data_IF_632820686840
#
_entry.id   IF_632820686840
#
_cell.length_a   1.000
_cell.length_b   1.000
_cell.length_c   1.000
_cell.angle_alpha   90.00
_cell.angle_beta   90.00
_cell.angle_gamma   90.00
#
_symmetry.space_group_name_H-M   'P 1'
#
loop_
_entity.id
_entity.type
_entity.pdbx_description
1 polymer ?
#
# COMPACT_ATOMS: atom_id res chain seq x y z
N UNK A 1 -20.47 -0.55 8.24
CA UNK A 1 -21.07 -0.84 7.19
C UNK A 1 -20.07 -0.51 5.71
N UNK A 2 -18.90 -0.02 5.85
CA UNK A 2 -17.93 -0.26 4.71
C UNK A 2 -17.50 -1.73 4.06
N UNK A 3 -17.29 -2.54 5.12
CA UNK A 3 -16.55 -3.99 5.02
C UNK A 3 -17.91 -4.57 4.20
N UNK A 4 -18.89 -4.15 4.26
CA UNK A 4 -20.14 -5.28 3.44
C UNK A 4 -20.50 -4.62 2.03
N UNK A 5 -19.74 -3.21 1.96
CA UNK A 5 -20.19 -2.91 1.02
C UNK A 5 -18.66 -2.65 -0.20
N UNK A 6 -17.57 -2.89 0.26
CA UNK A 6 -16.30 -3.65 -0.12
C UNK A 6 -16.53 -4.92 -0.53
N UNK A 7 -16.85 -5.85 -0.02
CA UNK A 7 -17.33 -7.18 -0.53
C UNK A 7 -18.37 -7.61 -1.11
N UNK A 8 -19.22 -6.47 -1.31
CA UNK A 8 -20.11 -6.57 -2.73
C UNK A 8 -19.43 -6.32 -3.62
N UNK A 9 -18.86 -5.15 -3.94
CA UNK A 9 -17.77 -4.29 -4.72
C UNK A 9 -17.14 -5.70 -5.67
N UNK A 10 -16.14 -6.19 -4.66
CA UNK A 10 -15.21 -7.70 -5.00
C UNK A 10 -16.10 -8.69 -5.36
N UNK A 11 -17.54 -8.94 -5.19
CA UNK A 11 -18.41 -9.99 -5.65
C UNK A 11 -18.23 -9.64 -7.18
N UNK A 12 -18.97 -8.08 -7.35
CA UNK A 12 -19.12 -7.99 -8.81
C UNK A 12 -18.05 -8.09 -9.46
N UNK A 13 -16.96 -7.44 -9.51
CA UNK A 13 -15.74 -7.42 -10.29
C UNK A 13 -15.38 -8.76 -10.43
N UNK A 14 -15.74 -10.31 -9.38
CA UNK A 14 -15.33 -11.22 -9.48
C UNK A 14 -16.72 -11.70 -10.65
N UNK A 15 -18.27 -11.55 -10.60
CA UNK A 15 -19.09 -12.11 -11.76
C UNK A 15 -18.91 -10.79 -12.84
N UNK A 16 -18.23 -9.97 -12.97
CA UNK A 16 -17.57 -9.58 -14.24
C UNK A 16 -16.67 -10.01 -14.75
N UNK A 17 -15.74 -10.57 -14.46
CA UNK A 17 -14.53 -11.03 -14.82
C UNK A 17 -15.24 -12.60 -15.19
N UNK A 18 -15.62 -12.91 -14.47
CA UNK A 18 -16.48 -14.64 -14.72
C UNK A 18 -17.14 -14.54 -16.51
N UNK A 19 -18.43 -13.45 -16.30
CA UNK A 19 -19.20 -13.73 -17.48
C UNK A 19 -18.35 -12.76 -18.59
N UNK A 20 -17.03 -12.45 -18.77
CA UNK A 20 -15.88 -12.37 -19.71
C UNK A 20 -15.15 -13.58 -20.11
N UNK A 21 -15.07 -14.31 -19.52
CA UNK A 21 -14.44 -15.68 -19.66
C UNK A 21 -15.69 -16.54 -20.20
N UNK A 22 -16.44 -16.74 -19.62
CA UNK A 22 -17.84 -17.20 -20.45
C UNK A 22 -18.13 -16.55 -21.98
N UNK A 23 -17.88 -15.65 -22.10
CA UNK A 23 -18.09 -14.99 -23.41
C UNK A 23 -17.03 -15.33 -24.29
N UNK A 24 -16.05 -15.60 -24.04
CA UNK A 24 -14.71 -15.54 -24.58
C UNK A 24 -14.80 -16.96 -24.93
N UNK A 25 -15.09 -18.04 -24.03
CA UNK A 25 -15.10 -19.78 -24.04
C UNK A 25 -16.13 -19.40 -25.54
N UNK A 26 -16.97 -18.74 -25.48
CA UNK A 26 -18.65 -19.44 -26.19
C UNK A 26 -18.23 -18.78 -27.44
N UNK A 27 -17.72 -18.14 -27.57
CA UNK A 27 -16.42 -16.95 -28.93
C UNK A 27 -15.68 -18.10 -29.19
N UNK A 28 -14.78 -18.78 -28.48
CA UNK A 28 -13.58 -19.87 -29.33
C UNK A 28 -14.68 -20.69 -29.99
N UNK A 29 -15.58 -21.28 -28.97
CA UNK A 29 -16.16 -22.37 -29.22
C UNK A 29 -17.05 -21.68 -31.07
N UNK A 30 -17.75 -21.26 -30.98
CA UNK A 30 -18.23 -20.65 -31.66
C UNK A 30 -17.47 -20.37 -33.31
N UNK A 31 -16.46 -20.21 -32.91
CA UNK A 31 -15.08 -20.15 -34.15
C UNK A 31 -14.64 -21.19 -34.27
N UNK A 32 -14.81 -22.35 -33.70
CA UNK A 32 -13.73 -23.60 -33.62
C UNK A 32 -14.91 -24.08 -34.93
N UNK A 33 -15.96 -23.88 -34.31
CA UNK A 33 -17.81 -24.44 -35.45
C UNK A 33 -17.62 -23.84 -36.73
N UNK A 34 -17.24 -22.44 -36.85
CA UNK A 34 -17.12 -21.76 -38.15
C UNK A 34 -16.18 -22.40 -39.13
N UNK A 35 -14.79 -22.38 -38.51
CA UNK A 35 -13.43 -23.14 -39.35
C UNK A 35 -13.59 -24.76 -39.59
N UNK A 36 -14.32 -25.62 -38.14
CA UNK A 36 -14.78 -26.72 -39.63
C UNK A 36 -15.36 -26.84 -40.10
N UNK A 37 -16.84 -26.35 -40.11
CA UNK A 37 -17.66 -26.08 -41.51
C UNK A 37 -17.12 -25.78 -42.67
N UNK A 38 -15.99 -24.03 -42.50
CA UNK A 38 -15.61 -23.98 -43.71
C UNK A 38 -14.67 -25.40 -44.38
N UNK A 39 -13.92 -26.15 -43.24
CA UNK A 39 -12.90 -27.21 -43.79
C UNK A 39 -14.15 -28.19 -44.56
N UNK A 40 -15.50 -28.57 -44.08
CA UNK A 40 -15.67 -29.51 -44.69
C UNK A 40 -16.75 -28.76 -45.97
N UNK A 41 -17.06 -27.36 -46.07
CA UNK A 41 -17.56 -26.58 -47.89
C UNK A 41 -16.43 -27.12 -48.63
N UNK A 42 -15.32 -27.19 -48.12
CA UNK A 42 -13.90 -27.27 -48.74
C UNK A 42 -13.17 -28.31 -49.44
N UNK A 43 -13.56 -29.72 -48.67
CA UNK A 43 -13.36 -30.89 -49.12
C UNK A 43 -14.78 -31.39 -49.85
N UNK A 44 -15.64 -30.19 -49.79
CA UNK A 44 -16.78 -30.82 -50.84
C UNK A 44 -16.57 -30.01 -52.38
N UNK A 45 -16.23 -28.89 -52.26
CA UNK A 45 -15.68 -28.21 -53.09
C UNK A 45 -14.46 -28.87 -53.64
N UNK A 46 -13.89 -29.58 -53.31
CA UNK A 46 -12.57 -30.41 -54.01
C UNK A 46 -13.09 -31.39 -54.50
N UNK A 47 -13.74 -32.06 -53.92
CA UNK A 47 -14.20 -33.49 -54.29
C UNK A 47 -15.38 -33.85 -55.12
N UNK A 48 -16.05 -32.32 -55.64
CA UNK A 48 -16.99 -32.16 -56.72
C UNK A 48 -16.53 -31.63 -57.79
N UNK A 49 -15.13 -31.07 -58.00
CA UNK A 49 -13.93 -30.38 -58.76
C UNK A 49 -13.42 -31.71 -59.46
N UNK A 50 -12.86 -32.58 -58.39
CA UNK A 50 -12.41 -33.70 -58.66
C UNK A 50 -13.74 -34.94 -59.84
N UNK A 51 -14.87 -35.18 -59.30
CA UNK A 51 -15.60 -36.00 -60.04
C UNK A 51 -15.95 -35.35 -61.40
N UNK A 52 -16.05 -33.48 -61.64
CA UNK A 52 -16.07 -33.00 -62.71
C UNK A 52 -15.04 -32.99 -63.86
N UNK A 53 -13.77 -32.88 -63.17
CA UNK A 53 -12.53 -32.78 -64.03
C UNK A 53 -12.42 -34.81 -64.50
N UNK A 54 -12.95 -35.25 -63.84
CA UNK A 54 -12.89 -36.57 -64.46
C UNK A 54 -13.76 -36.82 -65.33
N UNK A 55 -14.96 -36.54 -65.14
CA UNK A 55 -16.12 -36.25 -66.55
C UNK A 55 -15.76 -35.90 -67.32
N UNK A 56 -15.11 -34.46 -67.38
CA UNK A 56 -14.13 -33.74 -68.64
C UNK A 56 -13.49 -34.45 -69.43
N UNK A 57 -12.44 -35.43 -68.43
CA UNK A 57 -11.54 -36.27 -69.22
C UNK A 57 -12.20 -37.17 -70.18
N UNK A 58 -12.79 -38.18 -69.45
CA UNK A 58 -13.71 -38.78 -70.10
C UNK A 58 -14.33 -38.75 -71.16
N UNK A 59 -15.12 -37.40 -71.30
CA UNK A 59 -15.61 -36.78 -72.20
C UNK A 59 -14.32 -36.35 -73.40
N UNK A 60 -12.94 -35.99 -73.14
CA UNK A 60 -11.85 -35.58 -74.22
C UNK A 60 -11.64 -36.78 -74.38
N UNK A 61 -11.68 -38.12 -74.17
CA UNK A 61 -11.01 -39.18 -74.32
C UNK A 61 -12.22 -39.75 -75.75
N UNK A 62 -13.36 -39.59 -75.29
CA UNK A 62 -14.43 -40.00 -76.03
C UNK A 62 -14.23 -39.21 -77.12
N UNK A 63 -13.90 -38.16 -77.04
CA UNK A 63 -14.43 -37.30 -78.39
C UNK A 63 -12.93 -37.20 -79.38
N UNK A 64 -11.90 -37.41 -78.95
CA UNK A 64 -10.35 -37.60 -79.65
C UNK A 64 -10.71 -39.22 -80.20
N UNK A 65 -11.58 -40.37 -79.42
CA UNK A 65 -11.83 -41.27 -80.21
C UNK A 65 -12.29 -41.09 -81.23
N UNK A 66 -13.94 -40.12 -81.26
CA UNK A 66 -14.46 -39.79 -82.36
C UNK A 66 -14.24 -39.22 -83.75
N UNK A 67 -13.18 -38.65 -83.15
CA UNK A 67 -12.28 -37.93 -84.49
C UNK A 67 -10.88 -38.61 -85.01
N UNK A 68 -10.53 -39.63 -84.15
CA UNK A 68 -9.76 -40.71 -85.01
C UNK A 68 -10.18 -40.98 -85.87
N UNK A 69 -11.49 -42.09 -85.47
CA UNK A 69 -12.34 -42.67 -86.15
C UNK A 69 -13.21 -41.61 -87.34
N UNK A 70 -12.84 -40.71 -87.68
CA UNK A 70 -13.65 -39.75 -88.54
C UNK A 70 -12.43 -39.45 -89.47
N UNK A 71 -11.17 -39.27 -88.80
CA UNK A 71 -10.24 -38.92 -89.45
C UNK A 71 -9.94 -40.62 -90.24
N UNK A 72 -9.79 -41.26 -90.11
CA UNK A 72 -10.14 -42.68 -90.50
C UNK A 72 -10.90 -42.79 -91.74
N UNK A 73 -11.90 -42.55 -91.72
CA UNK A 73 -12.88 -42.84 -92.21
C UNK A 73 -12.94 -42.03 -93.61
N UNK A 74 -12.80 -40.60 -93.25
CA UNK A 74 -12.49 -39.63 -94.44
C UNK A 74 -11.17 -39.78 -95.17
N UNK A 75 -10.17 -40.43 -94.80
CA UNK A 75 -9.19 -41.26 -95.44
C UNK A 75 -9.48 -42.21 -96.54
N UNK A 76 -10.35 -43.05 -95.60
CA UNK A 76 -10.55 -44.37 -96.58
C UNK A 76 -12.01 -44.24 -97.80
N UNK A 77 -12.10 -42.84 -97.46
CA UNK A 77 -13.61 -42.31 -97.68
C UNK A 77 -13.21 -41.39 -99.40
N UNK A 78 -11.72 -40.91 -98.90
CA UNK A 78 -11.27 -39.78 -99.76
C UNK A 78 -9.99 -40.63 -101.34
N UNK A 79 -9.85 -42.36 -100.72
CA UNK A 79 -9.51 -42.85 -101.33
C UNK A 79 -10.34 -43.74 -102.78
N UNK A 80 -11.50 -44.41 -102.22
CA UNK A 80 -12.83 -44.70 -102.35
C UNK A 80 -13.74 -43.88 -103.25
N UNK A 81 -13.33 -41.99 -102.98
CA UNK A 81 -13.81 -41.38 -104.02
C UNK A 81 -13.13 -41.33 -105.23
N UNK A 82 -11.87 -40.38 -105.06
CA UNK A 82 -10.67 -40.85 -105.88
C UNK A 82 -11.23 -41.98 -106.61
N UNK A 83 -11.37 -43.33 -106.46
CA UNK A 83 -11.23 -44.66 -107.54
C UNK A 83 -12.77 -44.45 -108.18
N UNK A 84 -14.29 -44.05 -107.46
CA UNK A 84 -15.47 -43.81 -107.86
C UNK A 84 -15.50 -42.58 -109.16
N UNK A 85 -14.72 -41.47 -108.85
CA UNK A 85 -14.52 -40.51 -109.44
C UNK A 85 -13.96 -40.82 -110.91
N UNK A 86 -12.92 -41.47 -110.82
CA UNK A 86 -11.60 -42.10 -111.93
C UNK A 86 -12.98 -42.88 -112.43
N UNK A 87 -13.45 -43.86 -111.95
CA UNK A 87 -14.67 -44.63 -112.71
C UNK A 87 -15.52 -44.27 -113.48
N UNK A 88 -16.38 -43.13 -112.77
CA UNK A 88 -17.25 -42.19 -113.00
C UNK A 88 -16.73 -41.27 -114.52
N UNK A 89 -15.71 -41.21 -114.95
CA UNK A 89 -14.98 -40.06 -116.15
C UNK A 89 -15.31 -41.70 -116.65
N UNK A 90 -14.52 -42.71 -116.66
CA UNK A 90 -13.67 -43.68 -117.86
C UNK A 90 -15.39 -44.29 -118.26
N UNK A 91 -17.15 -44.42 -117.40
CA UNK A 91 -18.19 -44.43 -117.83
C UNK A 91 -18.85 -43.67 -118.30
N UNK A 92 -18.31 -42.52 -118.31
CA UNK A 92 -18.67 -41.04 -118.80
C UNK A 92 -18.42 -40.71 -120.89
N UNK A 93 -16.62 -41.11 -120.34
CA UNK A 93 -15.54 -40.77 -121.67
C UNK A 93 -15.65 -41.89 -122.89
N UNK A 94 -16.41 -43.13 -122.20
CA UNK A 94 -16.64 -44.21 -123.36
C UNK A 94 -17.63 -44.81 -124.58
N UNK A 95 -18.17 -43.03 -124.15
CA UNK A 95 -18.31 -42.02 -125.01
C UNK A 95 -19.54 -42.88 -126.72
N UNK A 96 -19.48 -44.17 -126.27
CA UNK A 96 -21.22 -44.90 -127.24
C UNK A 96 -22.06 -44.74 -126.71
N UNK A 97 -23.07 -44.07 -127.29
CA UNK A 97 -24.93 -43.75 -126.86
C UNK A 97 -25.40 -44.88 -126.88
N UNK A 98 -24.75 -46.16 -127.63
CA UNK A 98 -25.94 -47.36 -127.45
C UNK A 98 -25.15 -48.49 -126.77
N UNK A 99 -24.13 -48.34 -125.82
CA UNK A 99 -23.40 -49.37 -124.91
C UNK A 99 -24.18 -49.28 -123.70
N UNK A 100 -24.92 -50.22 -123.66
CA UNK A 100 -25.80 -50.45 -122.83
C UNK A 100 -25.42 -51.39 -121.67
N UNK A 101 -24.21 -52.36 -121.83
CA UNK A 101 -23.47 -52.88 -120.94
C UNK A 101 -22.12 -52.61 -120.77
N UNK A 102 -21.18 -52.77 -119.82
CA UNK A 102 -20.16 -53.02 -119.51
C UNK A 102 -19.62 -53.84 -118.84
N UNK A 103 -18.77 -54.70 -119.58
CA UNK A 103 -17.86 -55.50 -118.80
C UNK A 103 -17.10 -55.14 -117.89
N UNK A 104 -17.10 -56.21 -116.63
CA UNK A 104 -16.31 -55.81 -115.41
C UNK A 104 -15.08 -56.78 -116.14
N UNK A 105 -13.46 -55.99 -116.11
CA UNK A 105 -12.44 -56.96 -116.51
C UNK A 105 -11.88 -57.93 -115.50
N UNK A 106 -12.17 -57.63 -113.83
CA UNK A 106 -11.91 -58.03 -112.87
C UNK A 106 -12.97 -59.61 -112.54
N UNK A 107 -14.25 -59.57 -113.08
CA UNK A 107 -15.06 -60.62 -112.83
C UNK A 107 -15.64 -61.27 -113.79
N UNK A 108 -15.71 -60.68 -115.28
CA UNK A 108 -16.04 -61.19 -116.34
C UNK A 108 -17.48 -60.79 -116.47
N UNK A 109 -18.18 -60.37 -115.38
CA UNK A 109 -19.89 -60.02 -115.63
C UNK A 109 -19.96 -58.86 -116.49
N UNK A 110 -21.24 -58.99 -117.16
CA UNK A 110 -21.55 -57.63 -117.58
C UNK A 110 -22.55 -57.03 -116.77
N UNK A 111 -22.71 -55.73 -116.82
CA UNK A 111 -23.54 -54.90 -116.21
C UNK A 111 -24.05 -53.65 -116.70
N UNK A 112 -25.65 -53.21 -116.55
CA UNK A 112 -26.02 -52.42 -117.13
C UNK A 112 -25.64 -51.04 -116.63
N UNK A 113 -25.06 -50.24 -117.90
CA UNK A 113 -23.98 -48.82 -117.49
C UNK A 113 -24.91 -48.25 -117.10
N UNK A 114 -25.94 -47.77 -117.07
CA UNK A 114 -27.16 -46.67 -116.85
C UNK A 114 -27.10 -47.13 -114.93
N UNK A 115 -27.34 -48.35 -114.51
CA UNK A 115 -27.42 -48.63 -113.65
C UNK A 115 -25.97 -49.45 -112.55
N UNK A 116 -25.15 -48.58 -112.89
CA UNK A 116 -23.62 -48.81 -112.40
C UNK A 116 -23.43 -46.96 -112.04
N UNK A 117 -23.53 -45.99 -113.10
CA UNK A 117 -23.29 -44.77 -113.20
C UNK A 117 -24.47 -44.57 -112.01
N UNK A 118 -26.04 -44.53 -111.92
CA UNK A 118 -26.65 -44.25 -111.15
C UNK A 118 -26.14 -44.97 -109.74
N UNK A 119 -26.01 -45.64 -109.56
CA UNK A 119 -25.37 -46.32 -108.17
C UNK A 119 -23.99 -45.77 -107.90
N UNK A 120 -22.63 -45.84 -108.70
CA UNK A 120 -22.20 -44.57 -108.37
C UNK A 120 -22.00 -43.40 -108.17
N UNK A 121 -22.66 -42.47 -109.20
CA UNK A 121 -23.57 -41.72 -108.44
C UNK A 121 -24.07 -41.24 -107.24
N UNK A 122 -25.04 -41.94 -106.93
CA UNK A 122 -26.05 -42.22 -105.60
C UNK A 122 -24.68 -42.55 -104.38
N UNK A 123 -23.74 -43.53 -104.43
CA UNK A 123 -22.55 -43.12 -103.56
C UNK A 123 -21.42 -41.97 -103.82
N UNK A 124 -21.93 -41.32 -104.46
CA UNK A 124 -20.46 -40.10 -104.25
C UNK A 124 -21.93 -39.11 -103.50
N UNK A 125 -22.96 -39.13 -104.02
CA UNK A 125 -24.06 -37.84 -103.21
C UNK A 125 -24.56 -38.31 -101.90
N UNK A 126 -24.65 -39.63 -101.77
CA UNK A 126 -25.21 -40.00 -100.27
C UNK A 126 -24.12 -39.69 -99.40
N UNK A 127 -22.58 -39.43 -99.17
CA UNK A 127 -21.80 -39.02 -98.39
C UNK A 127 -21.69 -39.99 -96.98
N UNK A 128 -21.77 -41.04 -96.85
CA UNK A 128 -21.41 -41.85 -95.52
C UNK A 128 -22.24 -41.77 -94.34
N UNK A 129 -23.89 -42.54 -94.71
CA UNK A 129 -24.36 -42.74 -93.39
C UNK A 129 -23.53 -42.54 -92.05
N UNK A 130 -22.51 -43.62 -91.56
CA UNK A 130 -21.47 -43.59 -90.78
C UNK A 130 -20.74 -42.32 -90.46
N UNK A 131 -20.47 -41.32 -91.22
CA UNK A 131 -19.74 -40.09 -90.91
C UNK A 131 -21.18 -39.45 -90.78
N UNK A 132 -21.87 -39.04 -91.10
CA UNK A 132 -23.21 -38.28 -90.14
C UNK A 132 -23.42 -38.56 -88.59
N UNK A 133 -23.32 -40.12 -88.53
CA UNK A 133 -24.08 -40.66 -87.24
C UNK A 133 -22.49 -40.19 -86.22
N UNK A 134 -21.44 -40.16 -86.98
CA UNK A 134 -20.22 -39.67 -86.48
C UNK A 134 -20.32 -38.43 -85.88
N UNK A 135 -20.60 -37.43 -86.78
CA UNK A 135 -20.70 -35.81 -86.54
C UNK A 135 -21.71 -35.68 -85.87
N UNK A 136 -22.59 -36.36 -85.67
CA UNK A 136 -23.77 -36.01 -85.03
C UNK A 136 -23.16 -36.34 -83.28
N UNK A 137 -22.49 -37.35 -83.20
CA UNK A 137 -22.16 -38.29 -81.56
C UNK A 137 -21.00 -37.09 -81.41
N UNK A 138 -20.02 -36.67 -82.17
CA UNK A 138 -19.07 -35.61 -81.70
C UNK A 138 -19.68 -34.12 -81.33
N UNK A 139 -20.59 -33.65 -82.10
CA UNK A 139 -21.71 -32.45 -81.72
C UNK A 139 -22.09 -32.67 -80.19
N UNK A 140 -22.80 -33.95 -79.77
CA UNK A 140 -23.00 -34.02 -78.65
C UNK A 140 -22.34 -34.32 -77.35
N UNK A 141 -21.04 -35.27 -78.01
CA UNK A 141 -20.16 -34.49 -76.65
C UNK A 141 -19.17 -33.46 -76.50
N UNK A 142 -18.81 -32.69 -77.73
CA UNK A 142 -18.57 -31.57 -77.75
C UNK A 142 -20.35 -30.41 -76.53
N UNK A 143 -21.25 -30.87 -76.74
CA UNK A 143 -22.22 -30.23 -76.08
C UNK A 143 -21.90 -30.64 -74.48
N UNK A 144 -21.45 -31.71 -74.00
CA UNK A 144 -21.18 -32.06 -72.38
C UNK A 144 -20.44 -31.55 -72.06
N UNK A 145 -19.13 -31.61 -73.26
CA UNK A 145 -17.97 -30.95 -72.14
C UNK A 145 -17.63 -29.82 -72.38
N UNK A 146 -19.24 -28.72 -73.21
CA UNK A 146 -19.39 -27.55 -72.43
C UNK A 146 -20.00 -27.30 -71.23
N UNK A 147 -20.99 -28.16 -71.40
CA UNK A 147 -21.80 -28.37 -69.86
C UNK A 147 -20.71 -28.91 -68.65
N UNK A 148 -19.84 -29.40 -68.87
CA UNK A 148 -19.07 -29.89 -67.69
C UNK A 148 -18.28 -28.33 -67.38
N UNK A 149 -17.45 -27.70 -68.29
CA UNK A 149 -16.96 -26.23 -68.48
C UNK A 149 -17.34 -25.71 -67.59
N UNK A 150 -19.42 -25.39 -68.08
CA UNK A 150 -20.00 -24.14 -67.47
C UNK A 150 -19.65 -24.71 -65.70
N UNK A 151 -20.18 -26.02 -65.48
CA UNK A 151 -20.38 -26.55 -63.84
C UNK A 151 -19.02 -26.24 -63.38
N UNK A 152 -18.28 -26.56 -63.54
CA UNK A 152 -16.63 -25.89 -63.14
C UNK A 152 -16.04 -24.57 -62.24
N UNK A 153 -16.90 -24.17 -63.59
CA UNK A 153 -16.88 -22.52 -63.54
C UNK A 153 -17.43 -22.10 -62.92
N UNK A 154 -18.41 -22.55 -62.34
CA UNK A 154 -20.12 -22.11 -61.68
C UNK A 154 -19.90 -22.82 -60.13
N UNK A 155 -19.02 -24.01 -59.57
CA UNK A 155 -18.26 -24.64 -59.15
C UNK A 155 -16.96 -23.69 -58.36
N UNK A 156 -16.58 -23.03 -59.18
CA UNK A 156 -14.97 -22.33 -59.08
C UNK A 156 -15.58 -20.70 -58.07
N UNK A 157 -16.26 -19.95 -58.94
CA UNK A 157 -17.24 -18.87 -57.99
C UNK A 157 -17.58 -19.14 -57.08
N UNK A 158 -18.82 -20.12 -57.08
CA UNK A 158 -19.48 -20.51 -55.48
C UNK A 158 -18.42 -20.63 -54.45
N UNK A 159 -17.02 -21.62 -55.24
CA UNK A 159 -15.81 -21.50 -53.79
C UNK A 159 -14.99 -19.80 -53.43
N UNK A 160 -14.71 -19.89 -54.64
CA UNK A 160 -14.53 -18.16 -54.53
C UNK A 160 -15.30 -17.33 -53.36
N UNK A 161 -16.67 -16.96 -53.70
CA UNK A 161 -17.60 -16.33 -52.83
C UNK A 161 -17.16 -16.82 -51.58
N UNK A 162 -17.30 -17.88 -51.37
CA UNK A 162 -17.23 -18.94 -49.41
C UNK A 162 -16.05 -18.68 -49.19
N UNK A 163 -15.14 -18.37 -49.76
CA UNK A 163 -13.81 -18.13 -49.54
C UNK A 163 -13.50 -16.67 -49.18
N UNK A 164 -14.17 -15.76 -49.67
CA UNK A 164 -14.04 -14.00 -49.86
C UNK A 164 -14.90 -13.53 -48.21
N UNK A 165 -16.15 -14.64 -48.49
CA UNK A 165 -16.84 -14.13 -47.05
C UNK A 165 -16.11 -14.98 -45.88
N UNK A 166 -15.27 -15.54 -45.61
CA UNK A 166 -14.73 -16.35 -44.57
C UNK A 166 -13.38 -15.31 -44.31
N UNK A 167 -13.03 -14.53 -45.17
CA UNK A 167 -11.83 -13.43 -45.19
C UNK A 167 -12.12 -12.20 -44.62
N UNK A 168 -13.21 -11.71 -45.09
CA UNK A 168 -14.49 -10.73 -44.17
C UNK A 168 -14.70 -11.14 -42.78
N UNK A 169 -14.90 -12.36 -42.99
CA UNK A 169 -15.33 -12.97 -41.47
C UNK A 169 -13.77 -12.59 -40.58
N UNK A 170 -13.10 -12.83 -40.80
CA UNK A 170 -11.49 -13.03 -40.01
C UNK A 170 -10.79 -11.60 -40.34
N UNK A 171 -11.17 -10.70 -40.59
CA UNK A 171 -10.82 -9.51 -40.99
C UNK A 171 -11.08 -8.42 -39.69
N UNK A 172 -12.82 -8.81 -39.97
CA UNK A 172 -13.82 -8.04 -38.79
C UNK A 172 -13.37 -8.66 -37.59
N UNK A 173 -12.90 -9.79 -37.40
CA UNK A 173 -12.53 -10.60 -36.22
C UNK A 173 -11.13 -10.03 -35.63
N UNK A 174 -10.15 -9.76 -36.49
CA UNK A 174 -8.76 -9.35 -36.17
C UNK A 174 -8.95 -7.87 -36.02
N UNK A 175 -9.69 -7.12 -36.28
CA UNK A 175 -9.77 -5.48 -35.86
C UNK A 175 -10.50 -5.56 -34.44
N UNK A 176 -11.58 -6.66 -34.42
CA UNK A 176 -12.53 -6.85 -32.92
C UNK A 176 -11.29 -6.82 -32.04
N UNK A 177 -10.72 -7.76 -32.08
CA UNK A 177 -9.52 -8.51 -31.30
C UNK A 177 -8.13 -7.30 -31.08
N UNK A 178 -7.80 -6.65 -32.00
CA UNK A 178 -6.77 -5.29 -32.22
C UNK A 178 -7.70 -4.26 -30.92
N UNK A 179 -8.89 -3.89 -31.62
CA UNK A 179 -9.20 -3.37 -30.21
C UNK A 179 -9.37 -3.41 -29.02
N UNK A 180 -9.92 -4.65 -28.31
CA UNK A 180 -10.16 -5.45 -27.42
C UNK A 180 -8.10 -5.90 -26.84
N UNK A 181 -7.30 -5.51 -27.74
CA UNK A 181 -5.81 -5.42 -27.36
C UNK A 181 -5.67 -4.15 -26.48
N UNK A 182 -5.73 -3.00 -27.27
CA UNK A 182 -5.62 -1.79 -26.98
C UNK A 182 -6.11 -1.24 -25.97
N UNK A 183 -7.45 -1.68 -26.05
CA UNK A 183 -8.21 -1.23 -24.49
C UNK A 183 -7.10 -1.88 -23.69
N UNK A 184 -7.44 -2.91 -23.21
CA UNK A 184 -6.45 -3.59 -22.16
C UNK A 184 -5.46 -3.41 -21.66
N UNK A 185 -4.03 -3.35 -22.98
CA UNK A 185 -3.33 -2.04 -22.85
C UNK A 185 -3.22 -0.65 -21.89
N UNK A 186 -3.91 -0.11 -22.65
CA UNK A 186 -4.21 1.38 -21.61
C UNK A 186 -4.58 0.89 -20.34
N UNK A 187 -5.49 0.17 -19.82
CA UNK A 187 -5.47 -0.12 -18.52
C UNK A 187 -4.37 -0.97 -18.10
N UNK A 188 -4.00 -1.94 -18.49
CA UNK A 188 -2.38 -2.11 -17.49
C UNK A 188 -1.89 -1.35 -17.55
N UNK A 189 -1.49 0.31 -18.24
CA UNK A 189 -0.86 1.40 -18.28
C UNK A 189 -1.23 2.03 -16.69
N UNK A 190 -2.74 1.79 -16.92
CA UNK A 190 -3.33 2.67 -15.90
C UNK A 190 -2.78 2.08 -14.45
N UNK A 191 -3.18 0.79 -14.15
CA UNK A 191 -2.84 0.08 -13.10
C UNK A 191 -1.59 0.24 -12.95
N UNK A 192 -0.31 0.13 -14.02
CA UNK A 192 0.93 0.75 -13.32
C UNK A 192 1.44 1.85 -13.12
N UNK A 193 0.76 2.48 -13.26
CA UNK A 193 0.66 3.79 -12.87
C UNK A 193 0.59 3.98 -11.56
N UNK A 194 -0.81 3.82 -11.45
CA UNK A 194 -1.48 3.80 -9.53
C UNK A 194 -0.39 2.89 -9.18
N UNK A 195 0.15 1.56 -9.17
CA UNK A 195 0.84 1.02 -8.27
C UNK A 195 1.97 2.12 -8.23
N UNK A 196 2.73 2.88 -8.97
CA UNK A 196 4.43 3.04 -8.35
C UNK A 196 3.52 4.39 -7.69
N UNK A 197 2.36 5.15 -7.60
CA UNK A 197 1.84 6.20 -6.92
C UNK A 197 1.82 5.26 -5.67
N UNK A 198 1.31 4.11 -5.20
CA UNK A 198 1.16 3.78 -4.15
C UNK A 198 2.10 3.71 -3.22
N UNK A 199 3.22 2.97 -4.29
CA UNK A 199 4.52 2.62 -3.68
C UNK A 199 5.31 3.82 -3.43
N UNK A 200 5.14 4.94 -4.14
CA UNK A 200 5.84 6.78 -3.51
C UNK A 200 5.40 6.25 -2.37
N UNK A 201 4.07 6.26 -2.14
CA UNK A 201 3.02 6.40 -0.91
C UNK A 201 3.33 5.89 0.55
N UNK A 202 3.86 4.19 0.06
CA UNK A 202 4.80 3.60 0.96
C UNK A 202 5.57 4.17 1.87
N UNK A 203 6.60 4.38 0.28
CA UNK A 203 7.79 4.61 1.37
C UNK A 203 7.81 6.17 1.67
N UNK A 204 7.27 6.70 1.55
CA UNK A 204 6.89 8.26 2.43
C UNK A 204 6.18 7.39 4.28
N UNK A 205 5.11 6.95 4.07
CA UNK A 205 4.83 6.50 5.27
C UNK A 205 6.15 5.59 6.38
N UNK A 206 6.31 4.49 5.57
CA UNK A 206 8.25 3.97 6.08
C UNK A 206 9.30 4.78 6.35
N UNK A 207 9.07 6.14 5.99
CA UNK A 207 10.05 6.87 6.35
C UNK A 207 9.61 7.88 7.52
N UNK A 208 8.27 8.19 7.48
CA UNK A 208 7.31 8.25 9.06
C UNK A 208 7.71 7.59 9.74
N UNK A 209 7.08 6.28 9.71
CA UNK A 209 7.15 5.34 10.68
C UNK A 209 8.67 5.08 11.36
N UNK A 210 10.19 4.99 10.52
CA UNK A 210 11.38 5.18 11.11
C UNK A 210 11.45 6.77 11.94
N UNK A 211 10.85 7.65 11.21
CA UNK A 211 11.13 9.17 12.66
C UNK A 211 10.49 8.93 13.78
N UNK A 212 8.89 7.66 13.38
CA UNK A 212 8.06 7.96 14.61
C UNK A 212 8.94 7.09 16.05
N UNK A 213 9.79 5.90 15.27
CA UNK A 213 10.34 4.93 16.29
C UNK A 213 11.59 5.85 17.06
N UNK A 214 12.51 6.37 16.31
CA UNK A 214 13.42 7.25 16.91
C UNK A 214 12.72 8.06 17.71
N UNK A 215 12.17 8.78 17.74
CA UNK A 215 11.24 9.79 18.92
C UNK A 215 10.84 9.06 19.83
N UNK A 216 10.61 7.76 19.93
CA UNK A 216 9.94 7.21 20.67
C UNK A 216 11.07 6.49 21.64
N UNK A 217 12.07 6.12 20.79
CA UNK A 217 13.33 6.15 21.53
C UNK A 217 14.14 6.32 22.60
N UNK A 218 13.89 7.91 21.88
CA UNK A 218 14.49 9.05 22.61
C UNK A 218 13.81 9.55 23.74
N UNK A 219 12.52 9.50 23.79
CA UNK A 219 12.13 9.67 24.86
C UNK A 219 11.97 8.28 25.74
N UNK A 220 11.96 7.26 26.04
CA UNK A 220 11.95 6.46 26.59
C UNK A 220 13.19 6.16 27.22
N UNK A 221 14.65 6.44 26.52
CA UNK A 221 15.75 6.84 27.44
C UNK A 221 16.09 8.50 28.27
N UNK A 222 15.40 9.21 28.12
CA UNK A 222 14.89 10.68 28.82
C UNK A 222 14.18 9.95 30.09
N UNK A 223 12.72 9.00 30.02
CA UNK A 223 12.10 8.35 30.83
C UNK A 223 13.10 7.63 31.86
N UNK A 224 13.60 6.80 31.47
CA UNK A 224 14.65 5.77 32.03
C UNK A 224 15.77 6.66 32.78
N UNK A 225 16.11 8.24 32.04
CA UNK A 225 17.38 8.67 33.07
C UNK A 225 16.57 9.58 34.21
N UNK A 226 15.16 9.84 34.03
CA UNK A 226 14.53 10.58 34.91
C UNK A 226 14.41 9.51 36.05
N UNK A 227 14.12 8.60 36.04
CA UNK A 227 13.02 7.45 37.03
C UNK A 227 14.80 6.75 37.74
N UNK A 228 15.65 7.21 37.05
CA UNK A 228 17.46 6.74 37.86
C UNK A 228 17.32 8.10 38.55
N UNK A 229 17.37 9.11 38.13
CA UNK A 229 17.65 10.59 38.82
C UNK A 229 16.54 10.54 39.87
N UNK A 230 15.29 10.29 40.15
CA UNK A 230 14.22 10.34 41.06
C UNK A 230 14.96 8.97 42.26
N UNK A 231 15.06 8.25 41.73
CA UNK A 231 15.32 6.81 42.58
C UNK A 231 16.47 7.75 43.42
N UNK A 232 18.03 7.69 42.80
CA UNK A 232 19.23 8.19 43.38
C UNK A 232 18.96 8.97 44.57
N UNK A 233 17.64 10.22 43.90
CA UNK A 233 17.23 11.71 44.79
C UNK A 233 16.40 11.21 46.09
N UNK A 234 15.51 10.11 46.17
CA UNK A 234 14.77 9.16 47.11
C UNK A 234 15.23 8.75 47.97
N UNK A 235 16.62 8.02 47.82
CA UNK A 235 17.50 7.30 48.51
C UNK A 235 18.42 8.21 49.31
N UNK A 236 18.54 9.44 48.76
CA UNK A 236 19.57 10.72 49.34
C UNK A 236 18.86 10.80 50.41
N UNK A 237 17.50 11.76 49.80
CA UNK A 237 16.45 11.70 50.96
C UNK A 237 16.36 10.86 52.35
N UNK A 238 15.90 9.85 51.82
CA UNK A 238 15.64 8.65 53.10
C UNK A 238 17.17 8.14 53.74
N UNK A 239 18.49 8.61 53.55
CA UNK A 239 19.67 8.13 54.13
C UNK A 239 20.10 9.85 54.72
N UNK A 240 19.25 10.66 54.71
CA UNK A 240 19.05 11.55 55.43
C UNK A 240 18.31 12.09 56.40
N UNK A 241 16.97 11.70 56.43
CA UNK A 241 15.77 11.20 57.10
C UNK A 241 16.76 10.30 58.31
N UNK A 242 17.62 9.42 58.32
CA UNK A 242 17.73 8.44 59.20
C UNK A 242 18.85 8.97 59.42
N UNK A 243 19.59 9.89 59.44
CA UNK A 243 20.83 10.28 60.29
C UNK A 243 20.09 11.74 60.62
N UNK A 244 19.35 12.34 59.99
CA UNK A 244 18.65 13.63 61.42
C UNK A 244 17.94 12.85 62.21
N UNK A 245 17.27 11.72 62.70
CA UNK A 245 16.85 11.26 63.71
C UNK A 245 17.89 10.63 64.37
N UNK A 246 19.16 11.18 64.42
CA UNK A 246 20.18 10.80 65.56
C UNK A 246 20.63 12.19 66.01
N UNK A 247 19.83 13.04 65.58
CA UNK A 247 20.03 14.76 66.55
C UNK A 247 19.69 14.30 67.48
N UNK A 248 20.37 13.99 68.27
CA UNK A 248 20.39 14.19 69.98
C UNK A 248 19.40 15.45 70.66
N UNK A 249 18.00 15.34 70.05
CA UNK A 249 17.39 16.39 71.11
C UNK A 249 17.43 15.27 72.22
N UNK A 250 17.94 16.42 73.23
CA UNK A 250 17.88 15.78 74.66
C UNK A 250 16.62 15.59 75.00
N UNK A 251 16.33 14.42 75.19
CA UNK A 251 15.24 13.89 75.92
C UNK A 251 14.57 14.68 76.68
N UNK A 252 13.00 15.05 76.70
CA UNK A 252 12.28 15.54 77.03
C UNK A 252 11.96 15.58 78.41
N UNK A 253 12.53 14.15 78.73
CA UNK A 253 12.74 13.91 80.51
C UNK A 253 13.99 14.23 81.04
N UNK A 254 15.21 14.56 80.31
CA UNK A 254 16.86 14.87 80.70
C UNK A 254 16.21 16.29 81.14
N UNK A 255 15.71 16.96 80.54
CA UNK A 255 15.39 18.69 80.26
C UNK A 255 14.20 19.14 81.35
N UNK A 256 13.67 18.48 82.02
CA UNK A 256 12.51 17.93 83.11
C UNK A 256 13.23 17.65 84.32
N UNK A 257 14.28 17.44 84.49
CA UNK A 257 14.63 16.64 85.45
C UNK A 257 15.69 17.80 85.83
N UNK A 258 16.57 18.63 84.60
CA UNK A 258 17.50 19.68 84.64
C UNK A 258 16.66 20.75 85.01
N UNK A 259 15.31 21.15 84.76
CA UNK A 259 14.31 22.49 85.19
C UNK A 259 14.06 21.84 86.82
N UNK A 260 13.66 20.64 86.80
CA UNK A 260 13.20 20.17 88.53
C UNK A 260 14.63 20.79 89.63
N UNK A 261 15.70 20.19 89.12
CA UNK A 261 16.76 21.05 90.20
C UNK A 261 17.16 22.27 90.44
N UNK A 262 16.70 22.92 88.76
CA UNK A 262 17.15 24.32 89.18
C UNK A 262 15.89 25.16 89.68
N UNK A 263 14.46 24.09 90.11
CA UNK A 263 13.36 24.71 90.73
C UNK A 263 14.39 24.60 92.43
N UNK A 264 14.17 23.23 92.79
CA UNK A 264 14.45 23.03 93.77
C UNK A 264 15.55 24.12 94.29
N UNK A 265 17.01 24.44 93.71
CA UNK A 265 17.67 25.68 93.64
C UNK A 265 17.81 26.80 94.14
N UNK A 266 16.79 27.22 93.23
CA UNK A 266 15.55 28.51 93.69
C UNK A 266 14.95 28.87 94.73
N UNK A 267 14.62 27.38 95.02
CA UNK A 267 13.83 27.94 96.21
C UNK A 267 14.41 27.85 97.21
N UNK A 268 15.72 26.62 97.35
CA UNK A 268 16.37 26.49 98.42
C UNK A 268 17.21 27.80 98.93
N UNK A 269 17.59 28.57 97.49
CA UNK A 269 18.51 30.08 97.87
C UNK A 269 17.29 31.52 98.07
N UNK A 270 16.02 30.65 98.25
CA UNK A 270 14.98 31.79 98.33
C UNK A 270 14.59 31.84 100.26
N UNK A 271 14.80 30.62 100.40
CA UNK A 271 14.99 30.20 102.23
C UNK A 271 15.87 30.37 102.61
N UNK A 272 17.18 30.70 102.22
CA UNK A 272 18.28 31.10 102.55
C UNK A 272 17.92 32.54 102.57
N UNK A 273 18.01 33.62 101.74
CA UNK A 273 17.62 34.73 101.69
C UNK A 273 16.78 35.38 102.82
N UNK A 274 15.26 34.46 103.22
CA UNK A 274 14.58 35.10 104.22
C UNK A 274 15.00 34.71 105.45
N UNK A 275 15.84 33.71 105.69
CA UNK A 275 16.94 33.42 106.86
C UNK A 275 17.79 35.19 107.51
N UNK A 276 18.47 34.88 106.50
CA UNK A 276 19.58 36.19 106.62
C UNK A 276 18.68 37.39 106.59
N UNK A 277 17.91 38.26 105.93
CA UNK A 277 16.56 39.17 106.25
C UNK A 277 16.15 39.12 107.58
N UNK A 278 15.42 38.09 107.74
CA UNK A 278 15.43 38.55 109.35
C UNK A 278 16.64 38.62 110.80
N UNK A 279 17.70 38.60 110.52
CA UNK A 279 18.62 38.38 111.05
C UNK A 279 19.51 40.05 111.07
N UNK A 280 18.55 40.52 109.98
CA UNK A 280 19.09 42.32 109.82
C UNK A 280 18.10 42.77 110.58
N UNK A 281 16.46 42.66 110.42
CA UNK A 281 15.38 42.76 111.13
C UNK A 281 15.76 42.78 112.92
N UNK A 282 16.39 41.68 112.98
CA UNK A 282 16.04 41.49 114.83
C UNK A 282 17.54 42.65 115.22
N UNK A 283 18.30 43.09 114.85
CA UNK A 283 19.68 43.86 115.22
C UNK A 283 19.29 45.38 115.20
N UNK A 284 17.89 45.69 114.49
CA UNK A 284 17.30 46.98 114.68
C UNK A 284 17.10 47.25 116.40
N UNK A 285 16.53 46.74 117.36
CA UNK A 285 15.88 46.90 118.32
C UNK A 285 16.92 47.47 119.42
N UNK A 286 17.94 46.78 119.30
CA UNK A 286 19.22 46.83 119.87
C UNK A 286 20.32 48.12 119.46
N UNK A 287 20.09 48.48 118.36
CA UNK A 287 20.58 49.41 118.32
C UNK A 287 20.06 50.36 118.38
N UNK A 288 18.99 50.37 118.51
CA UNK A 288 18.00 52.22 119.18
C UNK A 288 18.25 51.84 120.49
N UNK A 289 17.96 51.14 121.47
CA UNK A 289 18.38 50.78 122.83
C UNK A 289 19.76 51.60 122.90
N UNK A 290 20.79 51.12 122.42
CA UNK A 290 22.36 51.89 122.81
C UNK A 290 22.08 53.35 122.08
N UNK A 291 21.07 53.49 121.31
CA UNK A 291 21.33 55.19 121.03
C UNK A 291 20.51 56.23 122.31
N UNK A 292 19.66 55.81 122.77
CA UNK A 292 19.24 56.27 123.97
C UNK A 292 20.03 56.26 125.02
N UNK A 293 20.54 55.18 125.46
CA UNK A 293 21.39 54.98 126.95
C UNK A 293 22.89 56.09 126.29
N UNK A 294 23.03 56.37 124.99
CA UNK A 294 23.90 56.88 124.76
C UNK A 294 23.44 58.78 125.03
N UNK A 295 22.33 59.28 124.56
CA UNK A 295 21.61 59.99 124.81
C UNK A 295 21.53 60.90 126.23
N UNK A 296 21.43 59.42 126.91
CA UNK A 296 20.96 59.73 128.48
C UNK A 296 22.15 59.80 128.91
N UNK A 297 23.55 59.18 128.57
CA UNK A 297 24.86 59.66 128.79
C UNK A 297 25.53 61.10 129.08
N UNK A 298 24.93 61.39 127.77
CA UNK A 298 25.49 62.83 127.09
C UNK A 298 24.58 63.72 128.29
N UNK A 299 23.56 63.48 128.44
CA UNK A 299 22.66 64.37 129.54
C UNK A 299 23.12 64.60 131.02
N UNK A 300 24.16 63.71 131.17
CA UNK A 300 24.19 63.12 132.61
C UNK A 300 26.10 64.03 132.71
N UNK A 301 26.82 63.80 131.76
CA UNK A 301 27.99 65.29 131.21
C UNK A 301 27.51 66.47 131.34
N UNK A 302 26.82 66.49 131.15
CA UNK A 302 25.97 68.16 131.10
C UNK A 302 25.75 68.53 132.42
N UNK A 303 24.98 67.97 132.99
CA UNK A 303 25.05 67.66 134.76
C UNK A 303 25.87 68.13 135.51
N UNK A 304 27.22 66.95 135.20
CA UNK A 304 28.11 67.36 135.95
C UNK A 304 29.28 68.20 136.08
N UNK A 305 28.93 68.89 134.37
CA UNK A 305 30.09 69.62 133.71
C UNK A 305 29.59 71.00 134.69
N UNK A 306 28.29 71.70 134.89
CA UNK A 306 27.55 72.53 135.23
C UNK A 306 27.97 72.66 136.70
N UNK A 307 27.91 71.45 137.35
CA UNK A 307 28.18 71.18 139.07
C UNK A 307 29.68 71.85 139.09
N UNK A 308 30.80 71.48 138.15
CA UNK A 308 31.66 71.65 138.44
C UNK A 308 31.84 73.19 138.59
N UNK A 309 31.47 73.58 137.48
CA UNK A 309 31.63 75.46 136.99
C UNK A 309 30.99 76.10 138.52
N UNK A 310 30.10 75.91 139.20
CA UNK A 310 29.30 76.06 140.50
C UNK A 310 30.28 76.33 141.49
N UNK A 311 31.05 74.75 141.24
CA UNK A 311 32.24 74.74 142.96
C UNK A 311 33.39 75.13 142.13
N UNK A 312 33.76 75.74 140.97
CA UNK A 312 34.91 76.33 140.56
C UNK A 312 34.50 77.79 141.54
N UNK A 313 33.09 78.75 140.87
CA UNK A 313 32.66 79.84 141.46
C UNK A 313 32.86 79.76 143.23
N UNK A 314 32.53 78.90 143.85
CA UNK A 314 32.40 79.14 145.11
C UNK A 314 33.88 78.99 145.74
N UNK A 315 34.70 77.94 144.86
CA UNK A 315 36.66 78.03 145.02
C UNK A 315 36.98 79.79 145.34
N UNK A 316 36.92 79.99 143.46
CA UNK A 316 37.00 81.43 143.92
C UNK A 316 36.52 82.26 144.99
N UNK A 317 35.23 82.20 145.24
CA UNK A 317 34.54 83.35 146.48
C UNK A 317 35.65 83.39 148.15
N UNK A 318 35.82 81.87 147.95
CA UNK A 318 36.76 81.68 149.05
C UNK A 318 37.80 81.83 149.35
N UNK A 319 38.74 81.92 147.94
CA UNK A 319 39.90 82.37 147.82
C UNK A 319 39.92 84.23 147.91
N UNK A 320 39.40 84.82 147.42
CA UNK A 320 39.20 86.31 148.12
C UNK A 320 38.74 86.68 149.38
N UNK A 321 37.79 85.92 150.27
CA UNK A 321 37.94 85.70 151.55
C UNK A 321 38.70 85.79 152.44
N UNK A 322 39.61 84.90 151.95
CA UNK A 322 40.85 84.64 152.29
C UNK A 322 42.34 85.72 152.07
N UNK A 323 42.03 86.39 151.37
CA UNK A 323 43.11 87.02 151.11
C UNK A 323 41.77 88.57 151.68
N UNK A 324 41.47 88.90 151.82
CA UNK A 324 40.88 90.01 152.84
C UNK A 324 41.14 89.61 154.20
N UNK A 325 41.08 88.74 154.61
CA UNK A 325 41.67 88.05 155.72
C UNK A 325 42.66 88.05 156.19
N UNK A 326 44.06 87.78 155.11
CA UNK A 326 45.37 88.06 155.12
C UNK A 326 45.34 89.46 155.39
N UNK A 327 44.83 90.54 154.91
CA UNK A 327 45.33 92.07 154.67
C UNK A 327 44.85 92.62 156.12
N UNK A 328 43.68 92.20 156.38
CA UNK A 328 43.56 92.05 158.24
C UNK A 328 44.24 91.67 159.10
N UNK A 329 45.00 91.61 159.20
CA UNK A 329 45.47 90.21 160.21
C UNK A 329 46.99 91.21 160.11
N UNK A 330 47.68 91.75 158.97
CA UNK A 330 48.82 92.13 158.97
C UNK A 330 48.57 93.78 159.68
N UNK A 331 47.52 94.31 159.39
CA UNK A 331 47.50 95.78 159.65
C UNK A 331 47.21 95.98 161.34
N UNK A 332 46.91 94.85 162.33
CA UNK A 332 47.17 94.77 163.36
C UNK A 332 48.23 94.50 164.47
N UNK A 333 49.15 93.96 163.23
CA UNK A 333 50.48 93.79 163.92
C UNK A 333 51.29 94.95 163.62
N UNK A 334 50.61 95.72 162.41
CA UNK A 334 51.51 97.46 162.63
C UNK A 334 51.22 98.36 163.74
N UNK A 335 49.75 98.45 164.12
CA UNK A 335 49.99 99.09 164.99
C UNK A 335 50.24 98.78 166.79
N UNK A 336 51.00 98.05 167.24
CA UNK A 336 51.60 97.71 168.07
C UNK A 336 53.02 97.54 168.31
N UNK A 337 53.81 98.32 167.38
CA UNK A 337 55.32 98.66 167.62
C UNK A 337 55.48 99.87 167.35
N UNK A 338 54.48 101.12 167.22
CA UNK A 338 55.24 102.48 167.27
C UNK A 338 53.57 103.21 168.49
#
# INVERSE_FOLDING_TARGET
MDFIKTQSEEKRELSDKILNIESAIVTMSLKTKSFMEFKLRQSYFQNEAFALEDRLADTKRKMDSLRDRLYQINNFNDDIFDILEKSLSYLKETGDPYLREVDCPVCGDSHERKALLGKIERKLTQGSKRVKELKKKLFLENQKEEKIKAELQELSDQFAEEVDKMISELEAEKESFTIKMTVTKDRILKVENEIKVLQSKLNELDYLNQNAVRIIDHYQIEERGLKDNLSRRINRLKNLMINNSFLEIKNTEELKKEISELLERKDSLAAEFNKYNLKADSCYPEILQREKESKNMLADCKRAQSRIRNLESELEKQQELLQQNKVRKQLKEVENEF
#
